data_IF_337391824335
#
_entry.id   IF_337391824335
#
_cell.length_a   1.000
_cell.length_b   1.000
_cell.length_c   1.000
_cell.angle_alpha   90.00
_cell.angle_beta   90.00
_cell.angle_gamma   90.00
#
_symmetry.space_group_name_H-M   'P 1'
#
loop_
_entity.id
_entity.type
_entity.pdbx_description
1 polymer ?
#
# COMPACT_ATOMS: atom_id res chain seq x y z
N UNK A 1 -24.18 12.32 24.92
CA UNK A 1 -23.76 12.28 23.40
C UNK A 1 -23.05 10.09 23.47
N UNK A 2 -23.30 9.98 22.35
CA UNK A 2 -22.68 8.22 22.42
C UNK A 2 -21.43 8.28 21.87
N UNK A 3 -20.24 7.29 22.44
CA UNK A 3 -19.45 6.59 21.78
C UNK A 3 -18.99 5.72 21.78
N UNK A 4 -19.08 4.85 20.14
CA UNK A 4 -18.93 3.78 19.69
C UNK A 4 -16.99 3.35 19.98
N UNK A 5 -17.10 2.22 20.53
CA UNK A 5 -15.35 1.64 20.67
C UNK A 5 -15.71 0.47 19.14
N UNK A 6 -14.83 0.82 18.36
CA UNK A 6 -14.17 0.20 17.00
C UNK A 6 -13.28 -0.51 17.59
N UNK A 7 -12.70 -2.05 17.17
CA UNK A 7 -11.61 -2.93 17.41
C UNK A 7 -11.71 -3.41 15.78
N UNK A 8 -10.66 -2.56 15.23
CA UNK A 8 -10.69 -3.03 13.86
C UNK A 8 -9.73 -4.20 13.56
N UNK A 9 -10.67 -5.41 13.03
CA UNK A 9 -9.25 -6.61 12.43
C UNK A 9 -8.79 -6.22 11.01
N UNK A 10 -7.88 -7.45 10.61
CA UNK A 10 -6.63 -7.08 9.48
C UNK A 10 -6.78 -5.55 9.25
N UNK A 11 -5.69 -4.95 9.91
CA UNK A 11 -5.41 -3.68 9.42
C UNK A 11 -4.10 -3.40 8.76
N UNK A 12 -3.17 -4.57 8.85
CA UNK A 12 -2.14 -4.58 7.87
C UNK A 12 -2.21 -5.13 6.65
N UNK A 13 -3.44 -5.69 6.32
CA UNK A 13 -4.20 -6.07 5.44
C UNK A 13 -4.54 -5.23 4.05
N UNK A 14 -4.67 -3.81 4.90
CA UNK A 14 -5.49 -2.76 4.25
C UNK A 14 -7.06 -3.04 3.99
N UNK A 15 -7.92 -3.75 4.39
CA UNK A 15 -9.41 -4.21 3.95
C UNK A 15 -10.13 -4.19 5.74
N UNK A 16 -9.79 -3.94 6.48
CA UNK A 16 -10.54 -4.67 7.66
C UNK A 16 -11.50 -3.77 7.98
N UNK A 17 -10.91 -2.12 7.94
CA UNK A 17 -12.03 -0.61 8.23
C UNK A 17 -13.23 -0.60 7.13
N UNK A 18 -12.76 -0.91 5.56
CA UNK A 18 -13.92 -0.69 4.28
C UNK A 18 -14.74 -2.12 4.89
N UNK A 19 -14.66 -2.95 5.34
CA UNK A 19 -15.63 -3.86 5.50
C UNK A 19 -16.50 -3.40 6.95
N UNK A 20 -15.49 -3.01 7.94
CA UNK A 20 -16.43 -2.65 9.39
C UNK A 20 -17.26 -1.65 8.77
N UNK A 21 -16.90 -0.20 7.80
CA UNK A 21 -17.33 0.60 7.08
C UNK A 21 -18.93 0.37 6.55
N UNK A 22 -18.81 -1.35 5.58
CA UNK A 22 -19.84 -1.55 4.81
C UNK A 22 -20.94 -2.15 5.60
N UNK A 23 -20.65 -2.78 7.20
CA UNK A 23 -21.02 -2.78 7.91
C UNK A 23 -21.66 -2.37 8.74
N UNK A 24 -21.63 -0.68 8.69
CA UNK A 24 -22.67 0.24 9.63
C UNK A 24 -21.48 0.23 10.55
N UNK A 25 -20.48 0.24 10.76
CA UNK A 25 -19.53 0.41 11.91
C UNK A 25 -19.61 1.51 12.29
N UNK A 26 -19.60 2.87 11.30
CA UNK A 26 -19.66 4.46 11.92
C UNK A 26 -21.07 4.57 12.42
N UNK A 27 -22.27 4.28 11.42
CA UNK A 27 -23.75 4.66 11.67
C UNK A 27 -23.90 6.23 11.74
N UNK A 28 -24.28 7.01 12.60
CA UNK A 28 -24.41 8.38 12.61
C UNK A 28 -23.24 9.51 14.04
N UNK A 29 -21.80 8.28 12.98
CA UNK A 29 -20.92 9.52 14.02
C UNK A 29 -20.83 10.79 13.74
N UNK A 30 -20.52 11.62 14.22
CA UNK A 30 -19.63 13.46 13.73
C UNK A 30 -18.10 13.39 13.72
N UNK A 31 -17.54 12.56 14.07
CA UNK A 31 -16.14 12.72 14.05
C UNK A 31 -15.61 11.01 14.67
N UNK A 32 -14.44 10.60 14.19
CA UNK A 32 -14.33 9.11 14.01
C UNK A 32 -12.40 10.05 15.04
N UNK A 33 -12.15 9.27 15.79
CA UNK A 33 -10.77 9.55 16.44
C UNK A 33 -9.84 7.72 16.00
N UNK A 34 -8.21 8.03 15.60
CA UNK A 34 -7.19 6.91 15.96
C UNK A 34 -5.92 7.24 16.26
N UNK A 35 -5.73 5.91 16.99
CA UNK A 35 -4.26 6.40 17.56
C UNK A 35 -3.10 4.82 17.16
N UNK A 36 -2.32 5.54 16.89
CA UNK A 36 -1.04 4.12 16.49
C UNK A 36 0.15 4.94 17.47
N UNK A 37 0.73 3.71 17.97
CA UNK A 37 1.59 3.76 18.78
C UNK A 37 2.86 4.29 17.40
N UNK A 38 4.09 4.91 18.23
CA UNK A 38 5.19 5.48 17.51
C UNK A 38 6.48 5.46 18.22
N UNK A 39 7.67 4.36 18.21
CA UNK A 39 8.43 4.14 18.94
C UNK A 39 9.30 4.84 18.43
N UNK A 40 9.18 5.73 17.61
CA UNK A 40 10.18 7.27 17.06
C UNK A 40 10.30 8.45 18.61
N UNK A 41 8.75 8.75 18.21
CA UNK A 41 8.35 9.64 20.29
C UNK A 41 8.97 9.41 21.53
N UNK A 42 9.40 9.76 22.33
CA UNK A 42 9.38 9.81 23.83
C UNK A 42 8.20 9.68 24.28
N UNK A 43 8.31 8.39 25.28
CA UNK A 43 6.82 8.54 25.93
C UNK A 43 6.05 9.72 26.62
N UNK A 44 4.96 9.66 26.59
CA UNK A 44 4.21 11.00 26.84
C UNK A 44 3.71 12.01 25.57
N UNK A 45 4.46 11.68 24.59
CA UNK A 45 3.93 12.68 23.40
C UNK A 45 3.22 12.24 22.95
N UNK A 46 2.21 13.51 22.42
CA UNK A 46 1.31 12.89 21.20
C UNK A 46 1.62 14.22 20.44
N UNK A 47 1.50 13.66 19.31
CA UNK A 47 1.84 14.09 17.67
C UNK A 47 0.59 14.06 16.74
N UNK A 48 0.20 14.98 16.02
CA UNK A 48 -1.25 15.23 15.31
C UNK A 48 -0.25 16.62 14.16
N UNK A 49 -0.69 16.05 12.89
CA UNK A 49 -0.85 16.98 11.68
C UNK A 49 -2.19 17.19 11.46
N UNK A 50 -2.66 18.79 10.84
CA UNK A 50 -4.14 18.74 9.89
C UNK A 50 -3.45 18.72 8.82
N UNK A 51 -4.81 18.25 8.20
CA UNK A 51 -4.38 17.69 6.73
C UNK A 51 -4.77 15.96 6.44
N UNK A 52 -3.84 15.95 5.25
CA UNK A 52 -3.47 14.50 4.81
C UNK A 52 -2.07 14.10 5.64
N UNK A 53 -2.11 13.06 6.25
CA UNK A 53 -1.00 12.69 6.95
C UNK A 53 0.05 11.66 6.74
N UNK A 54 -1.09 9.83 6.04
CA UNK A 54 0.01 9.02 5.69
C UNK A 54 -0.46 9.10 4.09
N UNK A 55 0.04 8.55 3.50
CA UNK A 55 0.14 8.19 2.01
C UNK A 55 -0.98 7.04 1.75
N UNK A 56 -1.43 7.11 0.35
CA UNK A 56 -2.48 6.31 0.38
C UNK A 56 -1.41 4.63 -0.72
N UNK A 57 -1.64 3.69 0.31
CA UNK A 57 -1.13 2.62 -0.62
C UNK A 57 -1.78 1.51 -1.44
N UNK A 58 -1.47 0.90 -2.62
CA UNK A 58 -1.82 0.25 -3.45
C UNK A 58 -1.17 -1.46 -3.62
N UNK A 59 -1.51 -2.29 -3.74
CA UNK A 59 -0.73 -3.74 -3.91
C UNK A 59 -1.49 -4.13 -5.35
N UNK A 60 -0.66 -4.67 -5.87
CA UNK A 60 -0.76 -5.57 -7.48
C UNK A 60 0.40 -6.57 -7.47
N UNK A 61 -0.09 -7.83 -8.14
CA UNK A 61 0.62 -8.55 -8.93
C UNK A 61 -0.14 -9.17 -9.99
N UNK A 62 1.19 -9.34 -10.40
CA UNK A 62 1.43 -9.53 -12.19
C UNK A 62 2.30 -10.47 -12.23
N UNK A 63 1.90 -11.67 -13.19
CA UNK A 63 2.57 -12.35 -13.93
C UNK A 63 2.90 -12.95 -15.28
N UNK A 64 4.25 -12.87 -15.27
CA UNK A 64 4.81 -12.80 -16.51
C UNK A 64 5.36 -14.32 -16.54
N UNK A 65 4.52 -14.87 -17.98
CA UNK A 65 4.52 -16.15 -18.47
C UNK A 65 5.61 -15.84 -19.90
N UNK A 66 6.58 -17.29 -19.69
CA UNK A 66 7.50 -17.18 -20.80
C UNK A 66 6.82 -18.71 -21.36
N UNK A 67 8.45 -19.29 -21.94
CA UNK A 67 8.22 -20.42 -23.01
C UNK A 67 9.89 -21.12 -22.56
N UNK A 68 9.40 -22.23 -21.72
CA UNK A 68 10.75 -23.08 -21.74
C UNK A 68 11.36 -23.54 -22.62
N UNK A 69 12.60 -24.31 -22.23
CA UNK A 69 13.18 -25.21 -22.80
C UNK A 69 14.84 -25.36 -22.95
N UNK A 70 15.10 -25.79 -23.98
CA UNK A 70 16.82 -26.73 -23.70
C UNK A 70 18.11 -25.33 -22.80
N UNK A 71 18.29 -25.39 -22.23
CA UNK A 71 19.15 -23.65 -21.31
C UNK A 71 20.57 -23.89 -22.68
N UNK A 72 20.86 -24.98 -23.78
CA UNK A 72 21.95 -24.76 -24.35
C UNK A 72 21.24 -23.70 -25.88
N UNK A 73 20.03 -24.10 -25.76
CA UNK A 73 19.00 -23.09 -27.49
C UNK A 73 18.00 -22.33 -26.55
N UNK A 74 19.36 -21.30 -25.83
CA UNK A 74 17.86 -19.57 -25.80
C UNK A 74 16.97 -19.23 -26.40
N UNK A 75 17.41 -18.96 -27.75
CA UNK A 75 16.72 -18.69 -29.66
C UNK A 75 15.18 -19.37 -29.55
N UNK A 76 15.20 -20.36 -28.90
CA UNK A 76 13.98 -21.37 -28.95
C UNK A 76 12.98 -21.23 -27.97
N UNK A 77 13.67 -20.50 -26.37
CA UNK A 77 12.70 -19.72 -25.48
C UNK A 77 12.71 -18.95 -25.42
N UNK A 78 11.50 -18.29 -24.71
CA UNK A 78 11.00 -17.02 -24.41
C UNK A 78 11.38 -17.22 -22.56
N UNK A 79 12.52 -16.06 -21.98
CA UNK A 79 12.72 -15.99 -20.70
C UNK A 79 12.17 -15.45 -19.77
N UNK A 80 11.25 -15.50 -18.92
CA UNK A 80 10.35 -14.72 -17.90
C UNK A 80 11.21 -14.34 -17.23
N UNK A 81 12.24 -14.57 -16.89
CA UNK A 81 13.39 -13.86 -16.12
C UNK A 81 14.29 -12.63 -16.56
N UNK A 82 14.41 -12.44 -17.83
CA UNK A 82 15.23 -11.47 -17.87
C UNK A 82 13.95 -10.48 -18.98
N UNK A 83 12.64 -11.18 -18.82
CA UNK A 83 11.74 -9.91 -19.11
C UNK A 83 11.42 -9.26 -17.93
N UNK A 84 11.34 -10.24 -16.29
CA UNK A 84 10.57 -10.05 -15.59
C UNK A 84 11.90 -8.88 -14.94
N UNK A 85 13.32 -8.81 -15.39
CA UNK A 85 14.17 -7.90 -14.76
C UNK A 85 13.89 -6.92 -15.05
N UNK A 86 13.76 -6.54 -16.50
CA UNK A 86 13.28 -5.00 -17.36
C UNK A 86 12.35 -4.60 -17.04
N UNK A 87 11.14 -5.14 -16.54
CA UNK A 87 9.81 -4.72 -15.67
C UNK A 87 10.39 -4.00 -14.95
N UNK A 88 11.15 -4.61 -13.72
CA UNK A 88 11.32 -3.86 -12.51
C UNK A 88 12.10 -3.11 -12.23
N UNK A 89 12.80 -2.90 -13.72
CA UNK A 89 13.72 -1.95 -13.70
C UNK A 89 13.20 -0.37 -14.41
N UNK A 90 12.28 -0.82 -15.36
CA UNK A 90 11.07 -0.15 -16.21
C UNK A 90 10.07 0.96 -14.52
N UNK A 91 9.85 0.12 -14.03
CA UNK A 91 8.82 0.08 -12.67
C UNK A 91 9.71 1.58 -11.81
N UNK A 92 10.97 1.36 -11.52
CA UNK A 92 11.98 2.48 -10.75
C UNK A 92 11.66 3.96 -11.62
N UNK A 93 11.61 3.91 -12.96
CA UNK A 93 11.30 4.95 -13.48
C UNK A 93 9.97 6.06 -13.09
N UNK A 94 9.01 5.24 -12.64
CA UNK A 94 7.85 5.85 -12.42
C UNK A 94 8.29 7.03 -11.15
N UNK A 95 8.68 6.31 -10.07
CA UNK A 95 9.13 7.69 -9.00
C UNK A 95 10.62 8.47 -9.25
N UNK A 96 11.11 7.85 -10.04
CA UNK A 96 12.65 8.55 -10.99
C UNK A 96 12.44 9.70 -11.86
N UNK A 97 11.55 9.42 -12.28
CA UNK A 97 11.45 10.32 -13.62
C UNK A 97 9.93 10.57 -14.01
N UNK A 98 9.09 10.16 -13.71
CA UNK A 98 7.44 10.43 -14.14
C UNK A 98 6.13 11.20 -12.89
N UNK A 99 7.07 10.99 -11.54
CA UNK A 99 6.57 11.97 -10.33
C UNK A 99 7.67 13.08 -9.66
N UNK A 100 6.95 14.45 -9.86
CA UNK A 100 7.58 15.76 -9.57
C UNK A 100 8.11 15.16 -8.08
N UNK A 101 9.19 15.23 -8.08
CA UNK A 101 9.53 15.15 -6.22
C UNK A 101 9.09 16.69 -5.83
N UNK A 102 8.67 17.52 -6.23
CA UNK A 102 8.06 18.82 -5.52
C UNK A 102 6.80 18.69 -5.93
N UNK A 103 5.91 17.78 -5.90
CA UNK A 103 4.54 17.92 -5.88
C UNK A 103 4.14 17.59 -4.03
N UNK A 104 3.65 18.75 -3.87
CA UNK A 104 3.40 18.11 -2.27
C UNK A 104 1.62 18.03 -2.57
N UNK A 105 0.92 17.72 -1.83
CA UNK A 105 -0.56 17.46 -2.22
C UNK A 105 -1.14 18.21 -1.30
#
# INVERSE_FOLDING_TARGET
GTVRLLFQPAEEDGAGASHMINDGALGDAEAIFGMHIDPSYPSGTIASVPGEFIAAVCAFEAEITGKGGHAASPHLNVDPVIATSFAILALQQLTSRESDPLHIP
#
